data_IF_048057899490
#
_entry.id   IF_048057899490
#
_cell.length_a   1.000
_cell.length_b   1.000
_cell.length_c   1.000
_cell.angle_alpha   90.00
_cell.angle_beta   90.00
_cell.angle_gamma   90.00
#
_symmetry.space_group_name_H-M   'P 1'
#
loop_
_entity.id
_entity.type
_entity.pdbx_description
1 polymer ?
#
# COMPACT_ATOMS: atom_id res chain seq x y z
N UNK A 1 17.03 -3.22 -1.39
CA UNK A 1 16.70 -4.40 -1.42
C UNK A 1 15.71 -4.14 -2.27
N UNK A 2 15.24 -4.58 -3.40
CA UNK A 2 13.77 -4.84 -3.66
C UNK A 2 12.94 -5.80 -3.17
N UNK A 3 11.79 -5.29 -2.89
CA UNK A 3 10.88 -6.44 -2.52
C UNK A 3 10.40 -6.97 -3.58
N UNK A 4 9.99 -8.11 -3.71
CA UNK A 4 9.12 -8.72 -4.66
C UNK A 4 7.84 -8.99 -3.96
N UNK A 5 6.66 -8.78 -5.00
CA UNK A 5 5.20 -9.27 -4.25
C UNK A 5 4.44 -9.99 -5.47
N UNK A 6 4.22 -11.57 -5.45
CA UNK A 6 3.62 -12.13 -6.24
C UNK A 6 2.71 -11.98 -6.93
N UNK A 7 2.58 -11.77 -8.42
CA UNK A 7 1.15 -11.04 -9.21
C UNK A 7 1.54 -9.72 -9.54
N UNK A 8 2.56 -8.89 -8.71
CA UNK A 8 2.63 -7.63 -8.84
C UNK A 8 4.14 -6.71 -9.09
N UNK A 9 4.06 -6.05 -10.12
CA UNK A 9 5.32 -5.20 -11.00
C UNK A 9 5.03 -4.31 -9.65
N UNK A 10 6.36 -3.76 -8.98
CA UNK A 10 6.87 -2.59 -8.31
C UNK A 10 7.50 -1.77 -9.31
N UNK A 11 7.16 -0.48 -9.32
CA UNK A 11 7.69 0.36 -10.28
C UNK A 11 8.68 1.88 -9.45
N UNK A 12 8.03 2.15 -8.41
CA UNK A 12 8.76 2.76 -7.14
C UNK A 12 8.27 2.65 -5.77
N UNK A 13 8.98 3.47 -4.61
CA UNK A 13 8.92 3.12 -3.69
C UNK A 13 8.49 4.80 -3.06
N UNK A 14 7.31 4.77 -2.81
CA UNK A 14 6.95 5.80 -2.75
C UNK A 14 7.27 6.50 -0.67
N UNK A 15 7.18 5.34 -0.07
CA UNK A 15 7.44 6.13 1.55
C UNK A 15 7.94 4.57 1.97
N UNK A 16 9.24 4.88 3.33
CA UNK A 16 9.59 3.34 4.07
C UNK A 16 9.33 4.80 5.32
N UNK A 17 9.35 3.79 6.36
CA UNK A 17 9.46 3.82 7.41
C UNK A 17 9.71 2.49 8.96
N UNK A 18 10.26 2.37 9.85
CA UNK A 18 10.31 1.23 10.43
C UNK A 18 8.54 0.12 10.75
N UNK A 19 7.96 1.20 10.55
CA UNK A 19 6.79 0.57 10.50
C UNK A 19 5.60 -0.21 9.19
N UNK A 20 6.43 0.67 8.33
CA UNK A 20 5.23 0.44 7.28
C UNK A 20 6.61 1.30 5.63
N UNK A 21 6.33 0.55 4.66
CA UNK A 21 6.45 0.46 3.32
C UNK A 21 5.46 0.76 2.15
N UNK A 22 5.24 1.67 1.60
CA UNK A 22 4.43 1.43 0.73
C UNK A 22 4.87 1.89 -0.75
N UNK A 23 4.28 0.59 -2.24
CA UNK A 23 5.02 1.24 -2.93
C UNK A 23 3.76 1.36 -4.32
N UNK A 24 4.21 1.99 -5.34
CA UNK A 24 3.27 1.89 -6.39
C UNK A 24 4.05 0.88 -7.26
N UNK A 25 3.11 0.41 -8.00
CA UNK A 25 3.26 -0.98 -9.19
C UNK A 25 1.47 -1.33 -10.01
N UNK A 26 2.01 -2.20 -10.67
CA UNK A 26 0.78 -2.23 -11.28
C UNK A 26 0.40 -4.31 -10.91
N UNK A 27 -0.44 -4.32 -10.65
CA UNK A 27 -0.63 -6.15 -11.21
C UNK A 27 -0.65 -6.81 -12.70
N UNK A 28 -0.09 -7.68 -12.24
CA UNK A 28 0.95 -8.42 -13.69
C UNK A 28 -0.77 -8.82 -14.33
N UNK A 29 -1.87 -9.17 -13.49
CA UNK A 29 -2.82 -9.67 -14.70
C UNK A 29 -3.43 -8.84 -15.25
N UNK A 30 -3.74 -7.39 -15.89
CA UNK A 30 -4.59 -6.65 -15.58
C UNK A 30 -3.64 -5.04 -16.02
N UNK A 31 -2.74 -5.06 -15.83
CA UNK A 31 -2.00 -3.80 -15.64
C UNK A 31 -2.60 -2.89 -14.64
N UNK A 32 -3.52 -3.16 -13.48
CA UNK A 32 -4.00 -2.39 -12.73
C UNK A 32 -3.38 -1.46 -12.06
N UNK A 33 -3.13 -0.26 -12.22
CA UNK A 33 -2.21 0.94 -11.47
C UNK A 33 -2.43 0.56 -9.57
N UNK A 34 -1.84 0.04 -8.61
CA UNK A 34 -1.92 0.04 -7.50
C UNK A 34 -0.78 0.71 -6.42
N UNK A 35 -1.48 0.88 -5.65
CA UNK A 35 -0.41 0.80 -4.42
C UNK A 35 -0.07 -0.10 -3.62
N UNK A 36 0.61 -0.57 -3.18
CA UNK A 36 1.38 -1.41 -2.21
C UNK A 36 1.70 -1.25 -0.90
N UNK A 37 0.15 -1.19 0.02
CA UNK A 37 1.07 -1.09 1.39
C UNK A 37 1.55 -2.23 2.55
N UNK A 38 2.69 -2.29 3.23
CA UNK A 38 3.31 -3.49 3.65
C UNK A 38 3.87 -3.16 4.56
N UNK A 39 4.73 -4.03 5.37
CA UNK A 39 5.54 -3.80 6.75
C UNK A 39 7.18 -3.14 6.28
N UNK A 40 6.93 -2.18 6.92
CA UNK A 40 8.49 -1.95 7.10
C UNK A 40 9.62 -2.62 7.46
N UNK A 41 9.68 -3.91 8.28
CA UNK A 41 10.84 -5.13 8.51
C UNK A 41 10.65 -5.78 7.59
N UNK A 42 11.99 -6.98 7.40
CA UNK A 42 12.12 -7.66 6.77
C UNK A 42 10.92 -8.87 6.56
N UNK A 43 10.72 -9.62 8.12
CA UNK A 43 9.35 -10.20 8.76
C UNK A 43 8.70 -9.33 9.58
N UNK A 44 6.82 -9.29 9.56
CA UNK A 44 6.20 -8.78 10.14
C UNK A 44 5.83 -9.70 11.32
N UNK A 45 5.49 -8.81 12.62
CA UNK A 45 5.39 -9.19 13.66
C UNK A 45 3.99 -9.56 13.30
N UNK A 46 3.22 -10.08 14.09
CA UNK A 46 1.94 -10.39 14.85
C UNK A 46 0.81 -9.44 14.86
N UNK A 47 1.70 -8.21 15.72
CA UNK A 47 0.79 -7.04 15.75
C UNK A 47 1.10 -6.09 14.43
N UNK A 48 1.82 -6.50 13.97
CA UNK A 48 1.81 -5.91 12.38
C UNK A 48 1.12 -6.23 11.26
N UNK A 49 0.79 -7.36 10.84
CA UNK A 49 0.03 -8.48 10.65
C UNK A 49 -1.17 -7.98 10.75
N UNK A 50 -1.49 -8.36 12.17
CA UNK A 50 -3.27 -8.33 12.85
C UNK A 50 -3.16 -6.75 12.61
N UNK A 51 -2.77 -5.24 13.08
CA UNK A 51 -2.96 -3.81 11.98
C UNK A 51 -3.24 -3.95 10.73
N UNK A 52 -2.28 -4.70 9.56
CA UNK A 52 -2.58 -4.34 8.77
C UNK A 52 -3.87 -5.25 8.08
N UNK A 53 -4.19 -6.62 8.26
CA UNK A 53 -5.07 -6.79 8.27
C UNK A 53 -6.81 -6.59 9.07
N UNK A 54 -6.56 -6.06 10.35
CA UNK A 54 -7.91 -5.27 10.23
C UNK A 54 -8.03 -3.97 9.60
N UNK A 55 -6.69 -2.79 9.14
CA UNK A 55 -6.54 -2.09 8.03
C UNK A 55 -7.85 -2.32 6.75
N UNK A 56 -7.27 -3.90 6.28
CA UNK A 56 -8.16 -4.55 5.02
C UNK A 56 -9.74 -4.53 5.33
N UNK A 57 -9.87 -5.09 6.61
CA UNK A 57 -11.36 -5.54 7.04
C UNK A 57 -12.30 -4.48 7.08
N UNK A 58 -11.82 -3.27 7.66
CA UNK A 58 -12.61 -1.86 8.15
C UNK A 58 -12.25 -0.99 6.50
N UNK A 59 -11.34 -1.22 5.91
CA UNK A 59 -11.46 -0.23 4.38
C UNK A 59 -12.36 -0.99 3.85
N UNK A 60 -12.42 -2.35 3.34
CA UNK A 60 -13.84 -2.89 2.75
C UNK A 60 -15.23 -2.33 2.67
N UNK A 61 -15.15 -2.10 4.33
CA UNK A 61 -16.28 -1.87 4.53
C UNK A 61 -16.97 -0.15 3.95
N UNK A 62 -16.04 0.79 3.22
CA UNK A 62 -16.13 1.33 2.66
C UNK A 62 -16.53 1.72 1.14
N UNK A 63 -17.33 1.95 0.23
CA UNK A 63 -17.79 2.66 -1.36
C UNK A 63 -17.91 4.03 -1.20
N UNK A 64 -16.85 4.23 -1.23
CA UNK A 64 -17.13 6.05 -1.24
C UNK A 64 -15.87 6.41 -2.21
N UNK A 65 -17.01 7.46 -3.34
CA UNK A 65 -15.37 8.12 -4.22
C UNK A 65 -14.26 8.97 -3.85
N UNK A 66 -14.60 9.21 -2.81
CA UNK A 66 -12.78 9.80 -2.05
C UNK A 66 -12.47 9.25 -0.95
N UNK A 67 -12.90 7.70 -1.05
CA UNK A 67 -11.58 6.77 -0.15
C UNK A 67 -11.20 5.74 -1.20
N UNK A 68 -10.32 5.44 -1.19
CA UNK A 68 -9.37 4.89 -2.03
C UNK A 68 -9.91 3.36 -1.85
N UNK A 69 -10.26 2.53 -3.35
CA UNK A 69 -10.90 1.16 -3.02
C UNK A 69 -9.62 0.24 -2.27
N UNK A 70 -10.15 -0.76 -2.01
CA UNK A 70 -8.90 -1.71 -1.78
C UNK A 70 -9.40 -2.85 -2.88
N UNK A 71 -8.05 -3.49 -3.46
CA UNK A 71 -8.23 -4.00 -4.70
C UNK A 71 -7.93 -5.25 -4.73
N UNK A 72 -6.67 -5.59 -3.45
CA UNK A 72 -6.36 -7.28 -3.05
C UNK A 72 -5.83 -6.93 -1.45
N UNK A 73 -5.88 -8.14 -1.16
CA UNK A 73 -4.94 -8.87 0.21
C UNK A 73 -4.28 -9.84 -0.13
N UNK A 74 -2.72 -9.62 0.21
CA UNK A 74 -2.27 -10.53 0.66
C UNK A 74 -1.77 -11.33 1.63
N UNK A 75 -2.55 -11.97 2.01
CA UNK A 75 -2.47 -13.02 3.10
C UNK A 75 -1.48 -13.70 3.46
N UNK A 76 -0.29 -13.29 3.63
CA UNK A 76 1.36 -13.42 3.92
C UNK A 76 1.51 -13.16 5.51
N UNK A 77 1.60 -14.34 6.82
CA UNK A 77 2.14 -14.11 7.40
C UNK A 77 3.16 -13.08 8.36
N UNK A 78 4.06 -13.20 7.24
CA UNK A 78 5.45 -12.80 7.38
C UNK A 78 5.68 -11.51 6.09
N UNK A 79 4.91 -11.72 4.76
CA UNK A 79 5.04 -10.39 3.83
C UNK A 79 3.71 -10.24 4.00
N UNK A 80 2.79 -9.41 4.84
CA UNK A 80 1.30 -9.51 4.57
C UNK A 80 1.27 -7.62 3.36
N UNK A 81 0.44 -7.91 2.51
CA UNK A 81 0.28 -6.22 1.70
C UNK A 81 -1.30 -6.19 1.59
N UNK A 82 -1.84 -4.80 2.16
CA UNK A 82 -2.88 -4.10 1.62
C UNK A 82 -2.37 -3.78 0.04
N UNK A 83 -3.15 -3.92 -0.74
CA UNK A 83 -3.46 -3.35 -1.71
C UNK A 83 -4.75 -2.69 -2.32
N UNK A 84 -4.06 -1.47 -3.02
CA UNK A 84 -5.32 -0.37 -2.94
C UNK A 84 -5.34 0.04 -4.42
N UNK A 85 -5.79 0.33 -5.00
CA UNK A 85 -6.18 1.46 -6.28
C UNK A 85 -4.97 2.52 -6.15
N UNK A 86 -4.15 3.02 -6.92
CA UNK A 86 -4.03 4.00 -7.56
C UNK A 86 -4.58 4.93 -8.08
N UNK A 87 -4.70 6.86 -7.36
CA UNK A 87 -5.43 6.98 -7.84
C UNK A 87 -4.38 8.39 -8.53
N UNK A 88 -3.15 8.26 -8.58
CA UNK A 88 -2.08 9.00 -9.06
C UNK A 88 -1.83 10.73 -8.21
N UNK A 89 -2.79 10.33 -6.85
CA UNK A 89 -2.27 11.16 -6.10
C UNK A 89 -0.76 11.38 -4.98
N UNK A 90 -0.56 12.37 -4.50
CA UNK A 90 0.65 12.88 -4.33
C UNK A 90 0.43 13.35 -2.77
N UNK A 91 1.32 12.69 -2.06
CA UNK A 91 1.66 13.55 -0.61
C UNK A 91 0.84 14.73 -0.66
N UNK A 92 -0.15 14.78 0.30
CA UNK A 92 -1.05 16.19 0.58
C UNK A 92 0.46 17.39 1.32
N UNK A 93 1.20 17.00 2.15
CA UNK A 93 2.52 18.11 2.92
C UNK A 93 3.33 18.69 1.96
N UNK A 94 3.63 17.73 0.80
CA UNK A 94 4.46 17.86 -0.42
C UNK A 94 3.82 19.29 -1.53
N UNK A 95 2.41 18.66 -1.60
CA UNK A 95 1.57 19.45 -1.87
C UNK A 95 1.69 20.58 -1.39
N UNK A 96 1.48 21.34 -0.13
CA UNK A 96 1.01 22.19 0.63
C UNK A 96 2.25 23.36 1.02
N UNK A 97 3.52 22.63 0.43
CA UNK A 97 4.76 23.34 0.30
C UNK A 97 5.45 23.98 -0.42
N UNK A 98 4.16 23.42 -1.89
CA UNK A 98 4.21 24.26 -2.97
C UNK A 98 3.76 25.74 -2.71
N UNK A 99 2.84 26.32 -2.03
CA UNK A 99 1.96 27.35 -1.87
C UNK A 99 3.19 27.83 -0.40
N UNK A 100 3.66 27.64 0.30
CA UNK A 100 4.29 28.43 1.33
C UNK A 100 5.41 29.70 0.79
N UNK A 101 5.04 29.95 0.33
CA UNK A 101 6.25 31.19 -0.17
C UNK A 101 6.42 32.39 0.93
#
# INVERSE_FOLDING_TARGET
MSISVPGYQILERLSETRNTRVYRGYRDADQLPVILHTTGAEFASIQQYAKLAFSHVVLTQFEHPNITRIVDWIDDQYHPCLVMEDIGGIDLNQYVQQFDG
#
